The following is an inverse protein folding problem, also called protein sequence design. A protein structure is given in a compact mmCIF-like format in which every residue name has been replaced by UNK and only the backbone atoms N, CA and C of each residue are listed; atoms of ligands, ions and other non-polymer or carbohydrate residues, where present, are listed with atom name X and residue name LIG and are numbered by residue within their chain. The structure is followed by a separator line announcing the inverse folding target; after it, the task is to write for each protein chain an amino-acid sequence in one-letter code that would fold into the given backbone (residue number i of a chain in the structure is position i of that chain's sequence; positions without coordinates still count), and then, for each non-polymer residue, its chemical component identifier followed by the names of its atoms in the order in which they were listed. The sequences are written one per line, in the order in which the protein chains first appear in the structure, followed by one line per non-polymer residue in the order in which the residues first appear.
data_IF_801565807351
#
_entry.id   IF_801565807351
#
_cell.length_a   1.000
_cell.length_b   1.000
_cell.length_c   1.000
_cell.angle_alpha   90.00
_cell.angle_beta   90.00
_cell.angle_gamma   90.00
#
_symmetry.space_group_name_H-M   'P 1'
#
loop_
_entity.id
_entity.type
_entity.pdbx_description
1 polymer ?
#
# COMPACT_ATOMS: atom_id res chain seq x y z
N UNK A 1 3.49 -2.06 21.46
CA UNK A 1 2.60 -2.16 20.20
C UNK A 1 2.90 -1.11 19.38
N UNK A 2 3.61 -0.85 18.12
CA UNK A 2 3.49 0.21 17.73
C UNK A 2 2.29 0.84 17.05
N UNK A 3 1.81 2.24 17.84
CA UNK A 3 0.62 3.18 17.19
C UNK A 3 0.67 3.17 15.92
N UNK A 4 2.08 3.72 14.78
CA UNK A 4 1.87 3.95 13.40
C UNK A 4 1.73 2.78 13.09
N UNK A 5 2.16 1.10 13.20
CA UNK A 5 1.80 0.31 12.69
C UNK A 5 0.37 0.16 12.63
N UNK A 6 -0.71 0.35 13.63
CA UNK A 6 -2.00 0.07 13.55
C UNK A 6 -2.59 1.43 12.85
N UNK A 7 -2.23 2.19 13.10
CA UNK A 7 -2.84 3.55 12.30
C UNK A 7 -2.85 3.36 10.69
N UNK A 8 -1.76 2.78 10.58
CA UNK A 8 -1.97 2.65 8.84
C UNK A 8 -2.39 1.41 8.35
N UNK A 9 -2.31 0.30 9.30
CA UNK A 9 -2.44 -0.69 8.67
C UNK A 9 -4.48 -0.62 8.74
N UNK A 10 -4.94 0.29 9.65
CA UNK A 10 -6.74 0.45 9.74
C UNK A 10 -7.22 1.26 8.83
N UNK A 11 -6.02 2.52 8.44
CA UNK A 11 -6.72 3.49 7.80
C UNK A 11 -6.51 2.91 5.64
N UNK A 12 -5.58 1.91 5.68
CA UNK A 12 -5.40 1.14 4.70
C UNK A 12 -6.68 0.10 4.73
N UNK A 13 -7.49 -0.30 5.55
CA UNK A 13 -8.00 -1.54 5.71
C UNK A 13 -9.53 -0.46 5.18
N UNK A 14 -9.84 0.55 5.82
CA UNK A 14 -11.12 1.53 5.39
C UNK A 14 -10.84 2.29 4.30
N UNK A 15 -10.32 1.52 3.69
CA UNK A 15 -9.96 3.16 2.08
C UNK A 15 -9.37 4.54 2.23
N UNK A 16 -9.08 4.44 3.42
CA UNK A 16 -8.58 6.02 3.96
C UNK A 16 -6.96 6.22 3.45
N UNK A 17 -6.08 5.84 3.22
CA UNK A 17 -5.17 6.08 2.27
C UNK A 17 -5.41 7.41 1.89
N UNK A 18 -4.13 7.90 1.89
CA UNK A 18 -3.96 9.02 1.76
C UNK A 18 -3.35 9.23 -0.32
N UNK A 19 -4.35 7.85 -0.54
CA UNK A 19 -3.19 8.04 -2.25
C UNK A 19 -3.60 9.10 -2.98
N UNK A 20 -3.54 9.67 -4.31
CA UNK A 20 -3.94 10.56 -4.97
C UNK A 20 -5.61 10.73 -5.45
N UNK A 21 -6.40 9.31 -5.59
CA UNK A 21 -7.44 9.09 -5.70
C UNK A 21 -8.55 9.43 -4.40
N UNK A 22 -7.76 9.44 -3.55
CA UNK A 22 -8.69 9.44 -2.50
C UNK A 22 -8.57 11.12 -2.32
N UNK A 23 -7.13 11.75 -2.54
CA UNK A 23 -7.05 13.12 -2.42
C UNK A 23 -7.79 14.26 -3.37
N UNK A 24 -8.07 13.28 -4.76
CA UNK A 24 -8.70 14.17 -5.52
C UNK A 24 -10.46 14.27 -5.06
N UNK A 25 -10.81 12.91 -4.46
CA UNK A 25 -12.29 12.66 -4.57
C UNK A 25 -12.55 13.98 -2.91
N UNK A 26 -12.12 13.74 -2.18
CA UNK A 26 -11.77 15.05 -0.96
C UNK A 26 -11.30 16.63 -1.45
N UNK A 27 -11.00 17.11 -2.92
CA UNK A 27 -11.05 18.23 -3.16
C UNK A 27 -9.30 18.87 -2.77
N UNK A 28 -8.56 17.51 -1.91
CA UNK A 28 -7.09 18.43 -2.16
C UNK A 28 -6.10 18.58 -2.95
N UNK A 29 -6.43 17.19 -4.03
CA UNK A 29 -5.49 17.62 -5.18
C UNK A 29 -6.70 17.68 -6.29
N UNK A 30 -6.15 18.18 -7.50
CA UNK A 30 -6.65 18.89 -8.93
C UNK A 30 -6.65 17.34 -9.62
N UNK A 31 -6.06 16.41 -9.55
CA UNK A 31 -5.85 15.08 -10.52
C UNK A 31 -6.04 13.83 -9.20
N UNK A 32 -6.89 12.84 -10.15
CA UNK A 32 -6.30 11.55 -9.25
C UNK A 32 -5.32 10.53 -9.48
N UNK A 33 -4.65 11.28 -10.48
CA UNK A 33 -3.32 10.45 -10.81
C UNK A 33 -1.93 10.35 -9.93
N UNK A 34 -1.25 9.31 -10.32
CA UNK A 34 -0.11 9.09 -9.46
C UNK A 34 0.65 10.06 -10.03
N UNK A 35 2.17 9.98 -9.34
CA UNK A 35 3.27 11.14 -9.64
C UNK A 35 4.00 10.46 -11.54
N UNK A 36 3.82 9.21 -11.16
CA UNK A 36 4.09 8.48 -12.71
C UNK A 36 2.95 9.10 -13.89
N UNK A 37 1.92 9.51 -13.54
CA UNK A 37 1.02 9.60 -14.81
C UNK A 37 -0.43 8.51 -14.61
N UNK A 38 -0.20 7.74 -13.78
CA UNK A 38 -1.41 6.46 -14.34
C UNK A 38 -2.02 6.76 -12.89
N UNK A 39 -3.44 5.94 -13.26
CA UNK A 39 -4.32 5.91 -11.82
C UNK A 39 -3.76 5.90 -10.45
N UNK A 40 -4.44 6.78 -9.37
CA UNK A 40 -3.41 6.80 -8.55
C UNK A 40 -4.23 6.04 -7.28
N UNK A 41 -4.38 4.79 -7.33
CA UNK A 41 -5.62 4.21 -6.46
C UNK A 41 -4.22 3.38 -5.68
N UNK A 42 -4.74 2.83 -4.40
CA UNK A 42 -4.10 2.22 -3.40
C UNK A 42 -2.94 1.02 -3.93
N UNK A 43 -3.54 0.30 -4.79
CA UNK A 43 -2.68 -0.82 -5.21
C UNK A 43 -1.89 -0.75 -6.06
N UNK A 44 -2.46 0.52 -7.40
CA UNK A 44 -1.29 1.10 -7.91
C UNK A 44 0.09 1.99 -6.94
N UNK A 45 -0.44 2.91 -6.06
CA UNK A 45 0.88 3.52 -5.20
C UNK A 45 1.79 2.50 -4.60
N UNK A 46 0.97 1.20 -4.18
CA UNK A 46 1.74 0.47 -2.99
C UNK A 46 2.47 -0.49 -4.12
N UNK A 47 1.28 -0.99 -4.83
CA UNK A 47 2.14 -2.24 -5.38
C UNK A 47 2.37 -2.34 -6.83
N UNK A 48 1.70 -1.46 -7.54
CA UNK A 48 1.72 -1.38 -9.42
C UNK A 48 2.48 -0.03 -9.67
N UNK A 49 3.30 0.99 -9.26
CA UNK A 49 3.73 2.36 -9.47
C UNK A 49 5.44 2.09 -9.79
N UNK A 50 5.53 2.64 -10.96
CA UNK A 50 6.51 2.12 -11.28
C UNK A 50 7.94 3.04 -10.94
N UNK A 51 7.20 3.86 -9.74
CA UNK A 51 8.70 4.56 -9.38
C UNK A 51 9.08 4.19 -8.07
N UNK A 52 8.10 2.94 -7.63
CA UNK A 52 8.43 2.44 -5.82
C UNK A 52 10.09 1.65 -6.68
N UNK A 53 10.66 1.84 -5.61
CA UNK A 53 11.52 0.95 -5.69
C UNK A 53 11.58 -0.32 -4.51
N UNK A 54 12.61 -1.40 -4.63
CA UNK A 54 12.54 -2.60 -4.50
C UNK A 54 10.76 -3.54 -3.93
N UNK A 55 10.32 -3.31 -4.94
CA UNK A 55 8.89 -4.33 -5.29
C UNK A 55 9.53 -5.56 -5.02
N UNK A 56 10.08 -5.96 -6.07
CA UNK A 56 10.31 -7.21 -6.18
C UNK A 56 10.94 -7.90 -4.94
N UNK A 57 11.86 -7.18 -4.32
CA UNK A 57 12.53 -7.89 -3.17
C UNK A 57 11.06 -7.81 -1.97
N UNK A 58 10.06 -6.96 -1.94
CA UNK A 58 8.69 -7.24 -1.19
C UNK A 58 7.87 -8.64 -1.23
N UNK A 59 8.16 -8.63 -2.85
CA UNK A 59 7.59 -9.51 -3.28
C UNK A 59 7.98 -11.08 -3.10
N UNK A 60 9.21 -10.79 -3.10
CA UNK A 60 9.95 -12.42 -2.71
C UNK A 60 10.31 -12.73 -0.97
N UNK A 61 9.87 -11.84 -0.48
CA UNK A 61 9.94 -11.79 0.70
C UNK A 61 8.10 -12.35 1.16
N UNK A 62 7.03 -11.81 0.56
CA UNK A 62 5.70 -12.27 0.90
C UNK A 62 5.98 -13.74 0.40
N UNK A 63 6.32 -14.06 -0.37
CA UNK A 63 5.98 -15.61 -1.73
C UNK A 63 6.11 -16.50 -0.79
N UNK A 64 7.28 -17.05 0.37
CA UNK A 64 6.49 -18.20 1.19
C UNK A 64 5.59 -17.91 2.15
N UNK A 65 4.79 -16.74 2.34
CA UNK A 65 3.69 -16.84 2.90
C UNK A 65 2.15 -16.41 2.15
N UNK A 66 2.32 -16.65 1.30
CA UNK A 66 1.62 -16.38 0.53
C UNK A 66 1.47 -17.02 -0.78
N UNK A 67 -0.34 -17.87 -0.69
CA UNK A 67 -0.39 -19.42 -1.18
C UNK A 67 -0.80 -18.80 -3.21
N UNK A 68 -1.19 -17.62 -3.54
CA UNK A 68 -1.90 -16.99 -5.02
C UNK A 68 -1.48 -15.82 -5.14
N UNK A 69 -1.88 -15.80 -6.15
CA UNK A 69 -1.28 -14.42 -6.89
C UNK A 69 -2.09 -14.17 -8.19
N UNK A 70 -2.68 -13.00 -8.76
CA UNK A 70 -2.39 -11.94 -7.70
C UNK A 70 -2.95 -11.23 -6.47
N UNK A 71 -2.21 -10.48 -5.91
CA UNK A 71 -2.68 -10.08 -4.46
C UNK A 71 -2.71 -8.41 -4.67
N UNK A 72 -3.80 -7.97 -4.02
CA UNK A 72 -4.12 -6.71 -3.95
C UNK A 72 -4.04 -6.33 -2.71
N UNK A 73 -4.05 -4.79 -2.01
CA UNK A 73 -3.87 -4.43 -1.30
C UNK A 73 -4.74 -4.91 -0.17
N UNK A 74 -5.79 -4.78 -0.28
CA UNK A 74 -6.88 -5.45 0.56
C UNK A 74 -6.58 -6.94 1.58
N UNK A 75 -6.00 -7.66 0.02
CA UNK A 75 -5.98 -9.22 1.02
C UNK A 75 -4.50 -8.96 1.80
N UNK A 76 -3.37 -8.26 1.75
CA UNK A 76 -2.53 -7.84 2.38
C UNK A 76 -2.83 -7.41 3.74
N UNK A 77 -3.92 -6.79 4.20
CA UNK A 77 -3.93 -6.00 5.24
C UNK A 77 -5.07 -6.48 6.26
N UNK A 78 -5.85 -7.63 4.95
CA UNK A 78 -7.17 -8.60 5.81
C UNK A 78 -6.15 -9.73 6.31
N UNK A 79 -5.36 -10.34 5.56
CA UNK A 79 -4.34 -11.35 5.74
C UNK A 79 -4.71 -11.52 7.38
N UNK A 80 -4.33 -12.64 7.60
CA UNK A 80 -4.63 -13.28 9.26
C UNK A 80 -3.03 -13.12 9.92
N UNK A 81 -2.21 -13.65 9.12
CA UNK A 81 -1.02 -13.67 9.06
C UNK A 81 -0.17 -12.55 9.54
N UNK A 82 0.57 -12.11 10.79
CA UNK A 82 0.73 -10.74 10.87
C UNK A 82 2.49 -10.20 10.77
N UNK A 83 2.67 -11.59 10.02
CA UNK A 83 4.04 -11.45 9.21
C UNK A 83 3.88 -10.77 7.85
N UNK A 84 2.57 -10.49 7.08
CA UNK A 84 2.53 -10.05 6.26
C UNK A 84 2.15 -8.67 6.38
N UNK A 85 1.19 -8.45 7.23
CA UNK A 85 1.40 -7.10 7.72
C UNK A 85 2.46 -6.18 8.35
N UNK A 86 3.30 -6.73 8.95
CA UNK A 86 4.26 -6.23 9.11
C UNK A 86 5.32 -6.02 8.02
N UNK A 87 5.23 -7.12 7.10
CA UNK A 87 6.21 -6.63 5.82
C UNK A 87 5.69 -5.63 5.13
N UNK A 88 4.04 -5.70 4.74
CA UNK A 88 3.77 -4.41 4.16
C UNK A 88 3.99 -3.06 5.00
N UNK A 89 3.88 -3.18 5.89
CA UNK A 89 4.25 -1.63 6.95
C UNK A 89 5.66 -1.37 6.53
N UNK A 90 6.81 -2.44 7.11
CA UNK A 90 7.92 -1.98 6.39
C UNK A 90 8.18 -1.89 5.17
N UNK A 91 7.87 -1.61 3.95
CA UNK A 91 7.62 -1.50 2.70
C UNK A 91 7.25 -0.20 2.34
N UNK A 92 6.53 -0.05 2.94
CA UNK A 92 5.65 1.38 3.14
C UNK A 92 6.08 2.32 3.85
N UNK A 93 6.94 2.07 5.12
CA UNK A 93 7.96 3.02 5.16
C UNK A 93 9.36 3.18 4.61
N UNK A 94 9.91 2.42 3.96
CA UNK A 94 10.86 2.41 2.55
C UNK A 94 10.76 3.68 1.84
N UNK A 95 9.31 3.23 1.56
CA UNK A 95 8.58 4.22 0.23
C UNK A 95 8.76 5.56 0.42
N UNK A 96 8.72 6.24 1.57
CA UNK A 96 8.21 7.30 2.18
C UNK A 96 6.83 7.93 1.46
N UNK A 97 6.02 7.10 1.65
CA UNK A 97 4.36 7.18 1.04
C UNK A 97 3.79 7.85 2.54
N UNK A 98 3.32 9.33 2.29
CA UNK A 98 2.54 9.44 3.27
C UNK A 98 1.47 8.98 3.37
N UNK A 99 0.79 7.87 4.01
CA UNK A 99 -0.74 6.95 4.15
C UNK A 99 -1.54 7.55 5.53
#
# INVERSE_FOLDING_TARGET
MNIKFITIIERLRIGHALCPVYLNKIGIKDSPNCECGLYGDLNHVILGCKLRIGRDSFFNELLPHISTLPVNVEFLVFSELSIIKRKLYYYIQKQNIDL
#
